data_IF_451910059866
#
_entry.id   IF_451910059866
#
_cell.length_a   1.000
_cell.length_b   1.000
_cell.length_c   1.000
_cell.angle_alpha   90.00
_cell.angle_beta   90.00
_cell.angle_gamma   90.00
#
_symmetry.space_group_name_H-M   'P 1'
#
loop_
_entity.id
_entity.type
_entity.pdbx_description
1 polymer ?
#
# COMPACT_ATOMS: atom_id res chain seq x y z
N UNK A 1 65.41 -8.07 153.29
CA UNK A 1 66.14 -9.36 153.14
C UNK A 1 66.80 -9.35 152.52
N UNK A 2 67.90 -9.94 152.20
CA UNK A 2 68.82 -10.51 153.29
C UNK A 2 69.25 -9.80 154.07
N UNK A 3 70.60 -9.66 154.32
CA UNK A 3 71.56 -9.88 155.37
C UNK A 3 72.59 -9.30 155.60
N UNK A 4 72.79 -8.56 156.86
CA UNK A 4 73.51 -8.96 158.05
C UNK A 4 74.59 -8.49 157.77
N UNK A 5 75.92 -7.74 158.42
CA UNK A 5 76.84 -7.96 159.93
C UNK A 5 78.19 -8.37 159.66
N UNK A 6 79.11 -8.70 160.61
CA UNK A 6 79.56 -7.24 161.79
C UNK A 6 80.72 -7.65 161.77
N UNK A 7 81.74 -6.38 162.29
CA UNK A 7 81.97 -6.45 164.22
C UNK A 7 82.78 -7.77 164.37
N UNK A 8 84.25 -7.46 165.88
CA UNK A 8 84.91 -6.47 166.43
C UNK A 8 86.34 -6.67 166.58
N UNK A 9 86.86 -6.60 166.94
CA UNK A 9 87.75 -5.25 167.36
C UNK A 9 88.14 -5.37 168.69
N UNK A 10 89.02 -5.50 169.25
CA UNK A 10 90.36 -5.31 170.73
C UNK A 10 92.05 -5.07 170.07
N UNK A 11 92.64 -4.29 170.97
CA UNK A 11 92.34 -3.62 172.22
C UNK A 11 93.63 -2.66 172.64
N UNK A 12 93.52 -1.96 174.13
CA UNK A 12 94.35 -1.18 174.38
C UNK A 12 95.82 -0.64 173.97
N UNK A 13 96.06 0.12 174.83
CA UNK A 13 95.67 1.27 175.34
C UNK A 13 96.93 2.02 177.52
N UNK A 14 96.87 2.98 177.67
CA UNK A 14 96.63 3.93 177.72
C UNK A 14 96.79 5.13 178.39
N UNK A 15 97.74 6.19 178.05
CA UNK A 15 98.16 7.62 179.26
C UNK A 15 98.14 9.25 178.69
N UNK A 16 97.70 9.50 179.44
CA UNK A 16 97.59 11.27 178.84
C UNK A 16 97.99 12.28 180.07
N UNK A 17 98.12 13.90 179.28
CA UNK A 17 98.17 14.95 180.02
C UNK A 17 97.85 15.99 178.96
N UNK A 18 96.77 16.83 179.64
CA UNK A 18 96.22 18.27 179.03
C UNK A 18 96.80 19.40 178.31
N UNK A 19 96.25 19.48 177.11
CA UNK A 19 95.83 21.07 176.44
C UNK A 19 94.51 21.36 175.28
N UNK A 20 93.91 20.93 175.56
CA UNK A 20 93.33 20.85 174.19
C UNK A 20 91.24 20.79 174.48
N UNK A 21 91.02 22.70 174.28
CA UNK A 21 89.58 22.93 174.15
C UNK A 21 88.94 24.15 173.15
N UNK A 22 89.86 24.84 172.51
CA UNK A 22 89.95 25.61 171.73
C UNK A 22 89.74 25.32 170.23
N UNK A 23 90.11 24.18 169.70
CA UNK A 23 90.05 23.88 168.63
C UNK A 23 88.76 23.17 167.62
N UNK A 24 87.51 23.13 168.20
CA UNK A 24 86.74 22.75 167.67
C UNK A 24 85.85 23.66 167.07
N UNK A 25 85.67 24.71 167.57
CA UNK A 25 84.59 25.79 166.91
C UNK A 25 84.69 26.06 165.20
N UNK A 26 85.96 26.34 165.39
CA UNK A 26 85.81 27.12 163.63
C UNK A 26 85.75 26.05 163.12
N UNK A 27 86.63 24.49 162.95
CA UNK A 27 86.21 23.51 162.23
C UNK A 27 84.66 23.52 161.70
N UNK A 28 83.74 23.52 162.65
CA UNK A 28 82.22 23.25 162.32
C UNK A 28 81.84 24.85 161.36
N UNK A 29 82.08 26.01 161.75
CA UNK A 29 81.93 27.39 160.77
C UNK A 29 82.66 26.97 159.10
N UNK A 30 84.26 26.80 159.36
CA UNK A 30 84.58 25.88 158.13
C UNK A 30 83.97 24.80 157.50
N UNK A 31 82.93 24.04 157.88
CA UNK A 31 82.25 22.90 157.72
C UNK A 31 80.87 23.20 156.87
N UNK A 32 80.35 24.20 157.27
CA UNK A 32 78.89 24.42 157.19
C UNK A 32 78.97 25.48 156.15
N UNK A 33 80.38 26.45 156.11
CA UNK A 33 80.43 27.39 155.03
C UNK A 33 80.64 26.46 153.19
N UNK A 34 81.45 25.74 153.80
CA UNK A 34 81.55 24.09 152.78
C UNK A 34 80.29 23.59 152.26
N UNK A 35 79.14 23.11 153.05
CA UNK A 35 77.91 22.93 152.93
C UNK A 35 77.19 24.11 152.07
N UNK A 36 76.75 25.20 152.67
CA UNK A 36 76.23 26.69 151.98
C UNK A 36 76.76 26.58 150.33
N UNK A 37 78.31 26.78 150.14
CA UNK A 37 78.81 26.64 149.15
C UNK A 37 78.07 25.47 147.69
N UNK A 38 78.51 24.50 148.43
CA UNK A 38 78.17 23.07 148.25
C UNK A 38 76.60 23.21 147.30
N UNK A 39 75.63 23.44 148.49
CA UNK A 39 74.65 23.70 148.15
C UNK A 39 73.85 24.87 147.09
N UNK A 40 74.98 25.79 147.07
CA UNK A 40 74.76 26.71 145.92
C UNK A 40 75.24 26.30 143.95
N UNK A 41 76.28 25.15 144.72
CA UNK A 41 77.11 25.16 143.44
C UNK A 41 75.97 24.05 142.53
N UNK A 42 74.94 23.29 143.53
CA UNK A 42 74.60 22.08 143.32
C UNK A 42 73.35 22.55 142.96
N UNK A 43 72.28 23.97 143.78
CA UNK A 43 71.50 24.33 142.91
C UNK A 43 71.58 25.55 141.87
N UNK A 44 72.71 26.07 141.74
CA UNK A 44 73.21 26.38 139.84
C UNK A 44 73.22 24.97 138.89
N UNK A 45 73.82 23.67 139.26
CA UNK A 45 73.66 23.08 138.59
C UNK A 45 72.75 22.48 138.20
N UNK A 46 71.45 22.38 138.93
CA UNK A 46 69.73 22.05 139.20
C UNK A 46 69.16 22.87 138.01
N UNK A 47 69.35 24.25 138.52
CA UNK A 47 69.08 25.38 137.82
C UNK A 47 69.36 25.32 136.19
N UNK A 48 70.87 24.92 135.86
CA UNK A 48 71.20 24.94 134.93
C UNK A 48 70.63 23.54 134.06
N UNK A 49 70.79 22.46 134.84
CA UNK A 49 70.08 21.36 134.07
C UNK A 49 68.29 21.47 133.76
N UNK A 50 67.62 22.50 134.80
CA UNK A 50 66.09 22.39 133.94
C UNK A 50 66.36 23.39 132.97
N UNK A 51 66.67 24.21 132.97
CA UNK A 51 66.77 25.79 132.12
C UNK A 51 67.14 24.87 130.43
N UNK A 52 68.35 23.98 130.32
CA UNK A 52 68.50 22.76 129.55
C UNK A 52 67.60 22.03 129.24
N UNK A 53 66.94 21.48 130.22
CA UNK A 53 65.49 20.21 129.88
C UNK A 53 64.23 20.82 129.00
N UNK A 54 64.31 22.00 129.75
CA UNK A 54 63.06 23.25 129.20
C UNK A 54 63.83 24.07 127.85
N UNK A 55 64.53 24.06 127.49
CA UNK A 55 65.71 24.82 126.34
C UNK A 55 65.43 23.20 125.47
N UNK A 56 65.96 22.09 125.39
CA UNK A 56 65.32 20.49 124.62
C UNK A 56 64.20 20.50 124.49
N UNK A 57 62.80 20.84 125.24
CA UNK A 57 61.61 20.76 125.33
C UNK A 57 60.94 21.48 124.26
N UNK A 58 61.44 22.79 124.59
CA UNK A 58 60.79 23.95 123.28
C UNK A 58 61.66 23.29 122.02
N UNK A 59 63.49 23.23 122.23
CA UNK A 59 63.51 22.63 120.68
C UNK A 59 62.54 21.39 120.10
N UNK A 60 62.57 20.33 120.65
CA UNK A 60 61.92 19.25 120.56
C UNK A 60 60.12 19.34 120.03
N UNK A 61 59.36 20.10 120.81
CA UNK A 61 58.43 21.13 120.14
C UNK A 61 58.13 21.50 119.06
N UNK A 62 59.32 22.43 118.88
CA UNK A 62 59.40 23.04 117.23
C UNK A 62 59.70 22.18 116.48
N UNK A 63 60.77 21.18 116.52
CA UNK A 63 60.74 20.01 116.15
C UNK A 63 60.16 19.62 115.14
N UNK A 64 58.67 18.83 116.18
CA UNK A 64 57.89 18.13 116.48
C UNK A 64 56.69 19.10 115.31
N UNK A 65 56.60 20.12 115.63
CA UNK A 65 55.81 21.21 114.53
C UNK A 65 56.24 21.18 113.16
N UNK A 66 57.99 21.65 113.26
CA UNK A 66 58.60 21.28 111.96
C UNK A 66 58.18 19.97 110.95
N UNK A 67 58.51 19.05 111.32
CA UNK A 67 57.96 17.74 110.78
C UNK A 67 57.02 17.56 110.11
N UNK A 68 55.70 18.09 111.27
CA UNK A 68 54.37 17.66 110.71
C UNK A 68 54.19 18.77 109.92
N UNK A 69 54.57 19.95 109.85
CA UNK A 69 54.65 21.01 108.83
C UNK A 69 55.32 20.57 107.42
N UNK A 70 55.96 19.67 107.66
CA UNK A 70 57.41 19.23 106.06
C UNK A 70 56.05 18.56 105.62
N UNK A 71 55.98 17.15 107.04
CA UNK A 71 54.85 16.42 106.41
C UNK A 71 53.80 16.39 105.46
N UNK A 72 52.99 17.87 106.05
CA UNK A 72 52.05 18.16 105.21
C UNK A 72 52.07 18.69 103.80
N UNK A 73 53.02 19.38 103.57
CA UNK A 73 53.44 20.04 102.30
C UNK A 73 54.34 19.06 101.85
N UNK A 74 54.90 18.03 101.95
CA UNK A 74 55.17 17.06 100.98
C UNK A 74 54.08 16.22 100.84
N UNK A 75 52.86 16.16 101.17
CA UNK A 75 51.33 15.31 101.32
C UNK A 75 50.58 15.62 100.07
N UNK A 76 50.96 17.44 100.22
CA UNK A 76 50.20 18.64 99.38
C UNK A 76 50.80 18.42 98.17
N UNK A 77 52.22 18.95 98.83
CA UNK A 77 52.80 18.43 96.83
C UNK A 77 52.80 17.33 96.29
N UNK A 78 52.87 15.91 96.98
CA UNK A 78 52.40 14.94 96.33
C UNK A 78 51.17 14.62 95.77
N UNK A 79 50.44 15.23 96.76
CA UNK A 79 48.48 15.23 95.75
C UNK A 79 48.53 16.03 94.13
N UNK A 80 49.25 16.49 94.92
CA UNK A 80 49.18 18.36 93.40
C UNK A 80 49.94 17.52 92.20
N UNK A 81 51.29 16.78 92.55
CA UNK A 81 51.57 15.70 91.58
C UNK A 81 50.99 14.97 90.57
N UNK A 82 50.29 14.18 91.68
CA UNK A 82 49.16 13.02 91.38
C UNK A 82 48.10 13.29 90.32
N UNK A 83 47.59 14.37 90.86
CA UNK A 83 46.70 15.10 90.52
C UNK A 83 47.17 15.91 88.68
N UNK A 84 48.49 16.74 88.74
CA UNK A 84 48.86 16.90 87.69
C UNK A 84 49.09 15.74 86.53
N UNK A 85 49.77 14.65 86.96
CA UNK A 85 49.61 13.16 86.02
C UNK A 85 48.62 12.48 85.82
N UNK A 86 47.21 12.49 86.65
CA UNK A 86 46.09 12.08 86.33
C UNK A 86 45.23 12.92 85.24
N UNK A 87 45.51 14.10 85.14
CA UNK A 87 45.19 14.92 84.47
C UNK A 87 46.13 14.95 82.97
N UNK A 88 47.35 14.87 82.89
CA UNK A 88 48.16 14.04 81.93
C UNK A 88 47.76 12.86 81.28
N UNK A 89 47.31 12.45 81.83
CA UNK A 89 46.94 11.09 81.37
C UNK A 89 45.75 10.94 80.77
N UNK A 90 44.70 11.93 81.49
CA UNK A 90 43.59 12.07 80.70
C UNK A 90 43.84 13.00 79.54
N UNK A 91 44.66 13.67 78.97
CA UNK A 91 44.86 14.46 78.12
C UNK A 91 45.71 13.81 76.87
N UNK A 92 46.95 12.67 77.47
CA UNK A 92 46.72 11.78 76.23
C UNK A 92 45.97 10.87 75.82
N UNK A 93 45.13 10.38 76.66
CA UNK A 93 43.86 9.65 76.21
C UNK A 93 42.85 10.41 75.35
N UNK A 94 42.78 11.16 75.75
CA UNK A 94 42.29 12.55 74.66
C UNK A 94 42.90 12.78 73.04
N UNK A 95 44.02 12.61 73.17
CA UNK A 95 44.98 12.86 72.19
C UNK A 95 44.80 11.99 71.12
N UNK A 96 45.06 10.48 71.97
CA UNK A 96 45.11 9.29 71.49
C UNK A 96 43.64 9.28 70.43
N UNK A 97 42.16 9.50 71.48
CA UNK A 97 40.91 9.33 70.49
C UNK A 97 40.86 10.30 69.99
N UNK A 98 41.01 12.00 69.73
CA UNK A 98 41.54 13.09 68.87
C UNK A 98 41.99 12.22 67.79
N UNK A 99 43.15 11.67 67.68
CA UNK A 99 43.84 11.14 66.44
C UNK A 99 43.65 10.40 65.57
N UNK A 100 42.53 9.44 66.45
CA UNK A 100 41.15 7.59 65.72
C UNK A 100 40.00 8.57 65.13
N UNK A 101 40.16 9.45 65.69
CA UNK A 101 38.70 10.53 65.43
C UNK A 101 38.76 10.79 63.94
N UNK A 102 40.50 11.36 63.93
CA UNK A 102 40.89 12.38 62.66
C UNK A 102 41.00 11.23 61.69
N UNK A 103 41.61 9.90 62.08
CA UNK A 103 41.88 9.21 60.87
C UNK A 103 40.44 8.28 60.46
N UNK A 104 39.78 8.13 61.07
CA UNK A 104 38.25 7.81 60.61
C UNK A 104 37.75 8.92 59.73
N UNK A 105 38.04 10.04 60.21
CA UNK A 105 36.90 11.11 59.45
C UNK A 105 37.60 11.43 58.16
N UNK A 106 39.30 11.49 58.20
CA UNK A 106 39.86 11.03 56.55
C UNK A 106 39.59 10.19 55.42
N UNK A 107 39.22 9.01 56.32
CA UNK A 107 38.59 7.50 55.75
C UNK A 107 37.01 8.08 55.34
N UNK A 108 35.92 8.57 55.34
CA UNK A 108 34.78 8.58 55.36
C UNK A 108 34.95 10.10 54.18
N UNK A 109 36.16 11.06 54.80
CA UNK A 109 36.57 12.41 53.31
C UNK A 109 36.38 11.46 52.61
N UNK A 110 37.19 10.63 51.87
CA UNK A 110 37.81 9.96 51.34
C UNK A 110 36.96 9.45 50.46
N UNK A 111 36.19 8.47 51.30
CA UNK A 111 35.46 8.15 50.63
C UNK A 111 33.71 8.69 50.00
N UNK A 112 33.42 9.86 50.56
CA UNK A 112 32.38 10.58 50.34
C UNK A 112 33.19 11.15 48.86
N UNK A 113 34.33 11.85 48.88
CA UNK A 113 35.11 12.24 47.46
C UNK A 113 34.94 10.75 46.71
N UNK A 114 34.98 9.69 46.74
CA UNK A 114 35.34 8.46 45.71
C UNK A 114 33.89 8.29 45.07
N UNK A 115 32.85 8.02 45.95
CA UNK A 115 31.37 8.02 46.13
C UNK A 115 31.32 9.52 44.67
N UNK A 116 31.62 10.64 45.20
CA UNK A 116 31.14 11.86 44.38
C UNK A 116 31.81 11.34 42.98
N UNK A 117 32.55 11.14 42.90
CA UNK A 117 33.97 11.08 41.08
C UNK A 117 32.77 9.66 40.94
N UNK A 118 32.22 8.66 41.18
CA UNK A 118 31.34 7.59 40.67
C UNK A 118 30.21 8.20 40.35
N UNK A 119 29.70 9.04 41.44
CA UNK A 119 28.23 9.76 41.10
C UNK A 119 28.59 10.54 39.96
N UNK A 120 29.21 10.92 39.98
CA UNK A 120 29.50 12.25 38.36
C UNK A 120 29.92 11.80 37.11
N UNK A 121 30.58 10.57 37.19
CA UNK A 121 30.78 9.67 36.26
C UNK A 121 29.39 9.09 35.83
N UNK A 122 28.65 8.59 36.57
CA UNK A 122 27.67 7.72 36.19
C UNK A 122 26.09 8.81 35.53
N UNK A 123 26.87 9.43 36.05
CA UNK A 123 25.54 10.87 35.67
C UNK A 123 26.03 11.23 34.46
N UNK A 124 26.92 11.69 34.07
CA UNK A 124 27.47 11.43 33.14
C UNK A 124 27.51 10.94 31.67
N UNK A 125 27.44 9.03 31.95
CA UNK A 125 27.50 8.54 31.24
C UNK A 125 25.59 8.18 30.96
N UNK A 126 25.09 8.43 32.07
CA UNK A 126 23.45 8.42 32.08
C UNK A 126 22.77 9.90 30.85
N UNK A 127 23.69 10.35 31.34
CA UNK A 127 23.24 12.30 30.11
C UNK A 127 23.84 11.45 28.48
N UNK A 128 25.21 10.93 28.66
CA UNK A 128 25.52 10.41 27.13
C UNK A 128 24.26 9.09 26.03
N UNK A 129 24.17 8.36 27.30
CA UNK A 129 23.26 7.22 26.73
C UNK A 129 21.36 7.59 26.42
N UNK A 130 21.18 8.74 27.50
CA UNK A 130 20.10 9.79 27.22
C UNK A 130 19.92 10.05 25.55
N UNK A 131 21.25 11.11 24.97
CA UNK A 131 21.37 11.83 23.90
C UNK A 131 21.58 10.74 22.58
N UNK A 132 21.97 9.61 23.27
CA UNK A 132 22.09 8.43 22.53
C UNK A 132 21.25 7.83 21.91
N UNK A 133 20.03 7.54 23.04
CA UNK A 133 18.56 6.76 22.77
C UNK A 133 17.81 7.83 21.76
N UNK A 134 17.81 9.19 21.86
CA UNK A 134 17.23 9.84 21.51
C UNK A 134 18.00 10.52 20.10
N UNK A 135 19.02 10.30 19.70
CA UNK A 135 19.65 10.45 18.58
C UNK A 135 18.84 9.14 17.40
N UNK A 136 19.22 8.21 18.18
CA UNK A 136 18.36 6.45 17.91
C UNK A 136 17.25 6.30 17.21
N UNK A 137 16.15 6.95 18.61
CA UNK A 137 15.14 7.33 17.96
C UNK A 137 14.79 7.44 16.49
N UNK A 138 15.39 9.36 16.76
CA UNK A 138 15.07 10.06 15.92
C UNK A 138 15.94 9.44 14.31
N UNK A 139 16.56 8.55 14.43
CA UNK A 139 17.09 8.13 12.95
C UNK A 139 15.75 7.13 12.66
N UNK A 140 15.41 6.33 13.26
CA UNK A 140 14.87 5.18 13.23
C UNK A 140 13.14 5.54 12.72
N UNK A 141 12.85 6.41 13.28
CA UNK A 141 11.86 7.07 13.18
C UNK A 141 11.40 7.96 11.48
N UNK A 142 12.88 8.70 11.51
CA UNK A 142 13.21 9.20 10.12
C UNK A 142 13.13 8.40 8.72
N UNK A 143 13.79 6.92 9.07
CA UNK A 143 13.88 5.66 8.03
C UNK A 143 12.73 5.47 8.24
N UNK A 144 11.90 5.19 8.70
CA UNK A 144 10.93 5.15 8.97
C UNK A 144 9.51 5.59 8.44
N UNK A 145 10.00 7.20 7.73
CA UNK A 145 9.09 8.49 7.60
C UNK A 145 9.29 7.99 6.05
N UNK A 146 10.89 8.11 5.35
CA UNK A 146 11.11 7.82 4.57
C UNK A 146 11.08 6.94 3.82
N UNK A 147 10.33 5.56 4.35
CA UNK A 147 9.99 4.58 3.77
C UNK A 147 8.30 4.77 3.61
N UNK A 148 7.21 4.86 3.90
CA UNK A 148 6.32 5.65 4.18
C UNK A 148 5.99 6.76 3.03
N UNK A 149 7.20 7.59 2.80
CA UNK A 149 6.74 8.67 2.02
C UNK A 149 7.18 7.95 0.40
N UNK A 150 8.29 7.40 0.51
CA UNK A 150 8.31 6.57 -1.05
C UNK A 150 7.44 5.87 -0.94
N UNK A 151 6.30 5.02 -0.37
CA UNK A 151 4.72 4.35 -0.65
C UNK A 151 4.42 5.21 -0.68
N UNK A 152 4.19 6.09 -0.43
CA UNK A 152 3.03 7.33 -1.11
C UNK A 152 3.77 7.98 -2.17
N UNK A 153 4.69 7.90 -2.27
CA UNK A 153 5.11 8.55 -4.05
C UNK A 153 4.35 7.16 -4.70
N UNK A 154 5.02 5.90 -4.58
CA UNK A 154 4.44 5.06 -5.46
C UNK A 154 3.28 4.62 -5.74
N UNK A 155 2.66 4.84 -4.32
CA UNK A 155 0.93 4.54 -4.68
C UNK A 155 0.40 6.17 -5.49
N UNK A 156 0.71 7.28 -5.23
CA UNK A 156 0.33 8.42 -6.05
C UNK A 156 0.83 8.11 -7.29
N UNK A 157 1.81 7.92 -8.01
CA UNK A 157 2.34 7.54 -8.97
C UNK A 157 0.90 6.54 -9.88
N UNK A 158 0.84 5.33 -8.66
CA UNK A 158 0.04 4.33 -9.52
C UNK A 158 -0.96 4.97 -9.52
N UNK A 159 -1.43 5.41 -8.72
CA UNK A 159 -2.78 6.42 -9.79
C UNK A 159 -3.23 7.38 -9.94
N UNK A 160 -2.05 8.11 -10.59
CA UNK A 160 -2.28 9.14 -11.56
C UNK A 160 -1.97 7.94 -12.77
N UNK A 161 -1.48 7.06 -13.03
CA UNK A 161 -1.56 6.07 -14.23
C UNK A 161 -2.83 5.65 -14.43
N UNK A 162 -3.54 4.71 -13.49
CA UNK A 162 -4.77 4.31 -13.53
C UNK A 162 -5.83 5.33 -13.59
N UNK A 163 -5.58 6.48 -13.47
CA UNK A 163 -6.77 7.79 -13.78
C UNK A 163 -6.47 7.81 -15.03
N UNK A 164 -5.38 7.89 -15.63
CA UNK A 164 -4.63 8.28 -17.04
C UNK A 164 -5.28 7.18 -17.83
N UNK A 165 -4.77 6.56 -17.77
CA UNK A 165 -5.89 4.92 -18.26
C UNK A 165 -6.82 4.93 -18.25
N UNK A 166 -8.16 4.61 -17.38
CA UNK A 166 -9.47 5.09 -17.53
C UNK A 166 -9.83 6.74 -18.00
N UNK A 167 -8.90 7.72 -18.12
CA UNK A 167 -9.76 8.34 -19.11
C UNK A 167 -9.41 8.27 -20.53
N UNK A 168 -8.53 7.95 -20.94
CA UNK A 168 -8.39 7.34 -22.28
C UNK A 168 -8.94 6.21 -22.56
N UNK A 169 -9.84 5.50 -21.75
CA UNK A 169 -10.56 3.97 -21.82
C UNK A 169 -11.98 4.68 -21.80
N UNK A 170 -12.36 6.01 -20.93
CA UNK A 170 -13.67 6.66 -20.88
C UNK A 170 -13.72 7.04 -22.85
N UNK A 171 -12.82 8.15 -23.22
CA UNK A 171 -12.59 8.54 -24.97
C UNK A 171 -12.71 7.49 -25.89
N UNK A 172 -12.40 6.12 -25.32
CA UNK A 172 -12.26 5.52 -26.48
C UNK A 172 -14.01 4.59 -26.28
N UNK A 173 -14.46 4.55 -25.39
CA UNK A 173 -15.50 4.30 -25.55
C UNK A 173 -16.58 5.27 -25.89
N UNK A 174 -16.36 6.29 -25.54
CA UNK A 174 -17.42 7.82 -26.12
C UNK A 174 -17.38 7.57 -27.77
N UNK A 175 -16.26 7.53 -28.17
CA UNK A 175 -15.76 7.30 -29.74
C UNK A 175 -16.20 6.51 -30.13
N UNK A 176 -16.37 5.47 -30.25
CA UNK A 176 -17.07 3.77 -30.37
C UNK A 176 -18.42 4.20 -29.99
N UNK A 177 -19.32 4.72 -29.10
CA UNK A 177 -20.34 5.25 -28.96
C UNK A 177 -20.93 6.11 -30.18
N UNK A 178 -20.25 7.13 -30.14
CA UNK A 178 -20.55 8.31 -31.35
C UNK A 178 -20.50 7.79 -32.92
N UNK A 179 -19.51 6.47 -33.06
CA UNK A 179 -19.71 5.88 -34.35
C UNK A 179 -20.52 4.80 -34.02
N UNK A 180 -20.86 3.89 -33.28
CA UNK A 180 -21.93 3.49 -33.48
C UNK A 180 -23.22 4.18 -33.54
N UNK A 181 -23.92 5.40 -33.37
CA UNK A 181 -24.88 5.88 -34.06
C UNK A 181 -24.92 6.29 -35.26
N UNK A 182 -23.78 6.50 -35.49
CA UNK A 182 -23.35 6.95 -37.31
C UNK A 182 -23.46 5.69 -38.07
N UNK A 183 -23.30 4.88 -37.45
CA UNK A 183 -23.29 3.81 -38.18
C UNK A 183 -24.67 3.42 -38.44
N UNK A 184 -25.54 3.27 -37.45
CA UNK A 184 -27.14 3.47 -37.11
C UNK A 184 -27.59 3.99 -37.89
N UNK A 185 -27.50 5.70 -38.24
CA UNK A 185 -28.12 6.67 -38.82
C UNK A 185 -28.21 5.85 -39.84
N UNK A 186 -26.81 5.60 -40.43
CA UNK A 186 -26.28 5.02 -41.89
C UNK A 186 -27.26 4.15 -42.11
N UNK A 187 -27.54 2.80 -41.29
CA UNK A 187 -28.30 1.87 -41.82
C UNK A 187 -29.47 2.06 -42.08
N UNK A 188 -30.04 3.27 -41.16
CA UNK A 188 -31.25 3.38 -41.41
C UNK A 188 -31.88 4.38 -42.57
N UNK A 189 -30.76 4.77 -43.01
CA UNK A 189 -30.45 5.48 -44.44
C UNK A 189 -30.40 4.55 -45.27
N UNK A 190 -29.60 3.46 -45.38
CA UNK A 190 -29.66 3.06 -46.65
C UNK A 190 -30.95 1.43 -46.45
N UNK A 191 -31.38 1.51 -45.61
CA UNK A 191 -32.70 0.74 -45.53
C UNK A 191 -34.12 1.57 -45.82
N UNK A 192 -33.91 3.15 -45.84
CA UNK A 192 -35.24 3.67 -46.57
C UNK A 192 -34.73 3.12 -47.79
N UNK A 193 -33.80 3.68 -48.33
CA UNK A 193 -33.17 3.27 -49.85
C UNK A 193 -33.59 2.07 -50.40
N UNK A 194 -33.55 0.85 -49.48
CA UNK A 194 -33.61 -0.39 -50.23
C UNK A 194 -35.52 -0.41 -50.44
N UNK A 195 -35.96 -0.35 -49.52
CA UNK A 195 -37.42 0.07 -49.76
C UNK A 195 -38.05 0.29 -50.65
N UNK A 196 -37.64 1.79 -51.06
CA UNK A 196 -37.71 2.04 -52.43
C UNK A 196 -37.33 1.75 -53.36
N UNK A 197 -36.34 1.12 -53.91
CA UNK A 197 -36.08 0.43 -54.27
C UNK A 197 -36.76 -1.52 -54.80
N UNK A 198 -37.22 -1.52 -53.81
CA UNK A 198 -37.77 -3.10 -53.88
C UNK A 198 -39.36 -2.47 -54.31
N UNK A 199 -39.94 -1.60 -54.25
CA UNK A 199 -41.34 -1.14 -54.12
C UNK A 199 -41.08 -0.54 -55.73
N UNK A 200 -40.17 0.11 -56.15
CA UNK A 200 -39.75 0.32 -57.58
C UNK A 200 -39.65 -0.88 -58.34
N UNK A 201 -38.61 -2.01 -57.92
CA UNK A 201 -38.93 -3.57 -58.84
C UNK A 201 -40.09 -4.07 -58.58
N UNK A 202 -41.28 -4.11 -57.72
CA UNK A 202 -41.79 -4.43 -57.76
C UNK A 202 -43.10 -3.76 -58.70
N UNK A 203 -42.98 -2.59 -59.01
CA UNK A 203 -43.97 -1.73 -60.01
C UNK A 203 -43.13 -2.36 -61.29
N UNK A 204 -41.84 -2.26 -61.37
CA UNK A 204 -41.35 -2.58 -63.09
C UNK A 204 -41.74 -4.40 -63.16
N UNK A 205 -41.75 -5.22 -62.62
CA UNK A 205 -42.17 -6.75 -62.55
C UNK A 205 -43.34 -6.28 -62.91
N UNK A 206 -44.54 -5.88 -62.45
CA UNK A 206 -45.67 -5.54 -63.05
C UNK A 206 -45.98 -5.26 -64.36
N UNK A 207 -45.24 -4.22 -64.49
CA UNK A 207 -45.20 -3.66 -66.24
C UNK A 207 -44.55 -4.40 -67.06
N UNK A 208 -43.60 -5.29 -66.65
CA UNK A 208 -43.22 -6.52 -67.31
C UNK A 208 -43.77 -7.19 -67.56
N UNK A 209 -44.68 -7.87 -66.58
CA UNK A 209 -45.77 -9.06 -66.63
C UNK A 209 -46.61 -8.31 -67.70
N UNK A 210 -47.11 -7.34 -68.00
CA UNK A 210 -48.32 -6.69 -69.01
C UNK A 210 -47.68 -6.25 -70.26
N UNK A 211 -46.01 -5.96 -70.28
CA UNK A 211 -45.98 -6.26 -71.34
C UNK A 211 -45.79 -7.93 -72.09
N UNK A 212 -45.24 -8.72 -70.83
CA UNK A 212 -45.19 -10.26 -71.45
C UNK A 212 -46.40 -10.71 -71.97
N UNK A 213 -47.43 -9.95 -71.36
CA UNK A 213 -49.66 -10.64 -71.53
C UNK A 213 -49.19 -9.86 -73.06
N UNK A 214 -48.87 -8.54 -73.42
CA UNK A 214 -49.58 -8.04 -74.55
C UNK A 214 -48.47 -8.78 -75.93
N UNK A 215 -47.21 -9.20 -75.08
CA UNK A 215 -46.89 -9.69 -76.56
C UNK A 215 -47.07 -11.36 -76.50
N UNK A 216 -47.24 -12.35 -76.04
CA UNK A 216 -48.36 -13.25 -75.66
C UNK A 216 -49.16 -13.03 -76.65
N UNK A 217 -50.28 -11.94 -76.53
CA UNK A 217 -51.56 -11.63 -77.08
C UNK A 217 -51.44 -11.83 -78.92
N UNK A 218 -50.11 -10.73 -79.00
CA UNK A 218 -49.59 -10.17 -80.47
C UNK A 218 -49.26 -11.90 -80.90
N UNK A 219 -48.67 -12.62 -79.62
CA UNK A 219 -47.99 -13.62 -80.91
C UNK A 219 -48.87 -14.64 -81.36
N UNK A 220 -50.31 -15.01 -80.60
CA UNK A 220 -51.56 -15.52 -80.69
C UNK A 220 -52.25 -14.83 -81.75
N UNK A 221 -52.53 -13.54 -82.01
CA UNK A 221 -53.03 -12.98 -82.85
C UNK A 221 -52.21 -13.34 -84.38
N UNK A 222 -50.90 -12.66 -84.25
CA UNK A 222 -50.04 -13.25 -85.21
C UNK A 222 -50.48 -14.65 -85.85
N UNK A 223 -50.37 -15.74 -85.13
CA UNK A 223 -50.33 -17.41 -85.11
C UNK A 223 -52.22 -17.50 -85.40
N UNK A 224 -53.19 -16.78 -85.12
CA UNK A 224 -54.62 -16.91 -85.85
C UNK A 224 -54.83 -16.35 -87.08
N UNK A 225 -53.55 -14.89 -87.70
CA UNK A 225 -53.81 -14.64 -89.02
C UNK A 225 -53.15 -15.59 -90.01
N UNK A 226 -52.02 -16.14 -89.39
CA UNK A 226 -51.18 -17.12 -89.90
C UNK A 226 -52.03 -18.44 -90.46
N UNK A 227 -52.62 -18.65 -89.83
CA UNK A 227 -53.50 -19.98 -89.61
C UNK A 227 -54.52 -20.22 -90.38
N UNK A 228 -55.27 -18.76 -90.72
CA UNK A 228 -56.58 -17.95 -91.40
C UNK A 228 -55.96 -18.03 -93.07
N UNK A 229 -54.57 -17.39 -92.86
CA UNK A 229 -54.05 -17.68 -94.09
C UNK A 229 -53.67 -18.34 -94.85
N UNK A 230 -53.39 -19.98 -93.99
CA UNK A 230 -53.35 -21.30 -94.54
C UNK A 230 -54.69 -21.60 -95.52
N UNK A 231 -55.31 -21.41 -94.14
CA UNK A 231 -56.75 -22.15 -94.89
C UNK A 231 -57.48 -21.48 -95.83
N UNK A 232 -57.20 -20.16 -96.38
CA UNK A 232 -57.83 -19.03 -97.44
C UNK A 232 -56.71 -19.62 -98.60
N UNK A 233 -55.46 -19.71 -98.36
CA UNK A 233 -54.73 -20.66 -99.72
C UNK A 233 -54.81 -21.95 -99.79
N UNK A 234 -55.39 -22.56 -98.92
CA UNK A 234 -56.14 -24.07 -98.96
C UNK A 234 -57.55 -23.99 -99.68
N UNK A 235 -58.72 -22.89 -99.26
CA UNK A 235 -59.49 -22.79 -99.88
C UNK A 235 -59.27 -22.89 -101.14
N UNK A 236 -58.95 -21.73 -101.68
CA UNK A 236 -58.39 -21.03 -103.00
C UNK A 236 -57.81 -22.39 -104.09
N UNK A 237 -56.62 -22.71 -103.35
CA UNK A 237 -56.43 -23.95 -104.07
C UNK A 237 -57.33 -25.13 -104.52
N UNK A 238 -58.39 -25.49 -103.20
CA UNK A 238 -59.23 -26.77 -103.46
C UNK A 238 -60.53 -26.09 -104.85
N UNK A 239 -61.05 -24.69 -104.40
CA UNK A 239 -61.39 -24.14 -105.50
C UNK A 239 -61.45 -24.11 -106.97
N UNK A 240 -59.40 -23.53 -107.34
CA UNK A 240 -58.97 -24.09 -108.58
C UNK A 240 -59.27 -25.36 -108.91
N UNK A 241 -59.19 -26.25 -108.33
CA UNK A 241 -59.34 -27.90 -108.40
C UNK A 241 -60.74 -28.09 -108.58
N UNK A 242 -61.51 -27.71 -108.13
CA UNK A 242 -62.73 -27.78 -108.47
C UNK A 242 -63.25 -27.52 -109.63
N UNK A 243 -62.82 -25.85 -110.02
CA UNK A 243 -63.56 -25.44 -111.16
C UNK A 243 -62.70 -26.11 -112.15
N UNK A 244 -61.34 -25.88 -112.17
CA UNK A 244 -61.15 -26.75 -113.32
C UNK A 244 -61.54 -27.80 -113.58
N UNK A 245 -61.86 -29.52 -112.74
CA UNK A 245 -62.66 -30.23 -112.87
C UNK A 245 -64.21 -29.99 -113.54
N UNK A 246 -65.13 -28.92 -112.82
CA UNK A 246 -66.11 -28.63 -113.46
C UNK A 246 -65.98 -28.39 -114.79
N UNK A 247 -65.25 -27.21 -115.36
CA UNK A 247 -64.62 -26.37 -116.55
C UNK A 247 -64.01 -28.14 -117.80
N UNK A 248 -63.84 -28.78 -117.40
CA UNK A 248 -63.36 -30.03 -118.27
C UNK A 248 -64.73 -31.04 -118.20
N UNK A 249 -65.75 -31.40 -117.73
CA UNK A 249 -66.81 -31.88 -117.86
C UNK A 249 -67.93 -30.85 -118.31
N UNK A 250 -67.58 -29.89 -118.06
CA UNK A 250 -68.45 -28.89 -119.29
C UNK A 250 -68.08 -28.60 -120.23
N UNK A 251 -66.84 -28.88 -120.89
CA UNK A 251 -66.09 -28.19 -122.14
C UNK A 251 -66.15 -29.97 -122.64
N UNK A 252 -66.64 -31.20 -121.97
CA UNK A 252 -66.60 -32.39 -122.59
C UNK A 252 -68.03 -32.45 -123.12
N UNK A 253 -69.09 -32.15 -121.98
CA UNK A 253 -70.55 -31.84 -122.34
C UNK A 253 -70.85 -31.18 -123.32
N UNK A 254 -70.35 -29.99 -123.67
CA UNK A 254 -70.55 -28.72 -124.66
C UNK A 254 -69.62 -29.60 -125.83
N UNK A 255 -68.83 -30.35 -126.18
CA UNK A 255 -67.85 -30.95 -127.21
C UNK A 255 -68.93 -32.19 -127.84
N UNK A 256 -69.26 -33.10 -127.24
CA UNK A 256 -70.15 -34.03 -127.01
C UNK A 256 -71.42 -33.51 -127.69
N UNK A 257 -72.00 -32.28 -127.16
CA UNK A 257 -73.30 -31.97 -127.65
C UNK A 257 -73.02 -31.15 -129.40
N UNK A 258 -72.02 -30.60 -129.61
CA UNK A 258 -72.00 -29.86 -130.75
C UNK A 258 -71.21 -31.13 -131.74
N UNK A 259 -70.59 -32.16 -131.46
CA UNK A 259 -70.71 -33.69 -131.94
C UNK A 259 -72.07 -34.33 -132.51
N UNK A 260 -73.01 -34.28 -132.02
CA UNK A 260 -73.88 -35.25 -132.11
C UNK A 260 -75.08 -33.37 -133.38
N UNK A 261 -75.06 -32.45 -132.59
CA UNK A 261 -75.48 -31.36 -133.70
C UNK A 261 -75.20 -31.65 -135.01
N UNK A 262 -73.60 -31.54 -135.15
CA UNK A 262 -72.79 -31.72 -136.27
C UNK A 262 -73.02 -32.92 -137.18
N UNK A 263 -73.14 -33.83 -136.58
CA UNK A 263 -74.18 -35.16 -137.17
C UNK A 263 -75.30 -35.08 -137.24
N UNK A 264 -76.37 -34.53 -136.91
CA UNK A 264 -77.50 -34.36 -137.20
C UNK A 264 -77.82 -33.46 -138.49
N UNK A 265 -76.29 -32.66 -139.21
CA UNK A 265 -76.23 -32.09 -140.53
C UNK A 265 -76.82 -30.08 -139.95
N UNK A 266 -76.79 -29.89 -138.91
CA UNK A 266 -77.12 -28.40 -138.35
C UNK A 266 -76.03 -27.68 -138.29
N UNK A 267 -74.68 -28.13 -138.08
CA UNK A 267 -73.54 -27.15 -137.81
C UNK A 267 -72.30 -28.03 -138.31
N UNK A 268 -71.24 -27.33 -138.78
CA UNK A 268 -70.33 -28.22 -139.08
C UNK A 268 -69.67 -28.95 -137.88
N UNK A 269 -68.58 -30.34 -138.45
CA UNK A 269 -68.16 -31.03 -137.12
C UNK A 269 -67.31 -30.04 -136.45
N UNK A 270 -67.21 -29.78 -135.30
CA UNK A 270 -66.22 -29.25 -134.30
C UNK A 270 -64.78 -30.34 -134.10
N UNK A 271 -63.65 -28.67 -134.04
CA UNK A 271 -62.29 -29.88 -134.49
C UNK A 271 -62.08 -30.42 -133.36
N UNK A 272 -61.53 -31.57 -133.51
CA UNK A 272 -60.59 -32.75 -132.41
C UNK A 272 -59.94 -32.01 -131.19
N UNK A 273 -60.47 -32.33 -129.99
CA UNK A 273 -60.49 -31.63 -128.91
C UNK A 273 -59.88 -32.78 -127.88
N UNK A 274 -58.57 -32.83 -126.92
CA UNK A 274 -58.52 -33.75 -126.50
C UNK A 274 -58.78 -33.45 -124.67
N UNK A 275 -59.06 -34.58 -124.25
CA UNK A 275 -59.03 -34.53 -122.62
C UNK A 275 -58.72 -35.22 -121.34
N UNK A 276 -57.38 -35.70 -122.14
CA UNK A 276 -56.49 -36.27 -121.41
C UNK A 276 -55.17 -35.16 -121.67
N UNK A 277 -54.53 -35.45 -120.53
CA UNK A 277 -52.73 -34.51 -120.55
C UNK A 277 -51.98 -35.13 -121.49
N UNK A 278 -52.08 -34.96 -122.60
CA UNK A 278 -50.83 -34.98 -123.91
C UNK A 278 -49.92 -33.93 -123.88
N UNK A 279 -48.82 -34.17 -124.06
CA UNK A 279 -47.70 -33.18 -124.54
C UNK A 279 -47.66 -32.41 -125.97
N UNK A 280 -48.31 -33.55 -126.58
CA UNK A 280 -48.18 -33.38 -128.29
C UNK A 280 -49.64 -32.86 -128.92
N UNK A 281 -50.33 -32.53 -128.02
CA UNK A 281 -51.87 -32.20 -128.53
C UNK A 281 -51.69 -30.37 -128.59
N UNK A 282 -52.23 -30.33 -130.02
CA UNK A 282 -52.25 -28.75 -130.17
C UNK A 282 -53.10 -28.23 -130.39
N UNK A 283 -54.64 -29.38 -129.62
CA UNK A 283 -56.10 -28.62 -129.12
C UNK A 283 -56.44 -29.62 -127.96
N UNK A 284 -55.59 -29.22 -126.54
CA UNK A 284 -55.94 -29.65 -125.15
C UNK A 284 -56.91 -28.60 -124.37
N UNK A 285 -57.73 -29.04 -123.59
CA UNK A 285 -59.04 -28.79 -122.88
C UNK A 285 -57.67 -28.28 -121.33
N UNK A 286 -56.50 -29.04 -121.52
CA UNK A 286 -55.33 -28.30 -120.41
C UNK A 286 -54.43 -26.91 -120.73
N UNK A 287 -54.85 -27.22 -122.04
CA UNK A 287 -54.62 -25.44 -122.80
C UNK A 287 -54.74 -24.33 -122.48
N UNK A 288 -56.36 -24.58 -122.31
CA UNK A 288 -56.98 -23.84 -121.97
C UNK A 288 -57.16 -23.07 -120.42
N UNK A 289 -57.04 -24.28 -119.88
CA UNK A 289 -56.47 -24.14 -118.28
C UNK A 289 -55.66 -23.02 -118.26
N UNK A 290 -54.51 -23.67 -118.86
CA UNK A 290 -53.08 -22.92 -118.47
C UNK A 290 -52.50 -21.56 -119.08
N UNK A 291 -53.63 -21.28 -120.10
CA UNK A 291 -53.45 -19.94 -120.82
C UNK A 291 -54.93 -18.81 -119.71
N UNK A 292 -55.85 -19.74 -119.01
CA UNK A 292 -56.16 -19.25 -117.65
C UNK A 292 -55.41 -18.64 -116.68
N UNK A 293 -54.32 -19.44 -116.74
CA UNK A 293 -53.07 -19.48 -115.46
C UNK A 293 -52.10 -18.93 -115.67
N UNK A 294 -51.75 -18.45 -116.65
CA UNK A 294 -50.78 -17.61 -116.92
C UNK A 294 -51.82 -16.25 -116.34
N UNK A 295 -52.85 -15.96 -116.28
CA UNK A 295 -53.04 -14.72 -115.22
C UNK A 295 -53.06 -15.46 -113.76
N UNK A 296 -51.82 -15.54 -113.54
CA UNK A 296 -51.37 -14.91 -112.26
C UNK A 296 -51.41 -13.93 -111.73
N UNK A 297 -52.42 -13.03 -111.20
CA UNK A 297 -52.19 -12.19 -110.75
C UNK A 297 -51.77 -11.63 -109.59
N UNK A 298 -50.24 -11.72 -109.52
CA UNK A 298 -49.52 -11.48 -108.44
C UNK A 298 -49.50 -9.62 -108.14
N UNK A 299 -49.39 -9.59 -106.66
CA UNK A 299 -49.56 -8.45 -106.31
C UNK A 299 -48.83 -7.61 -107.14
N UNK A 300 -47.82 -7.97 -107.44
CA UNK A 300 -46.82 -6.86 -108.61
C UNK A 300 -47.71 -6.09 -109.29
N UNK A 301 -49.10 -6.67 -109.99
CA UNK A 301 -49.64 -6.93 -111.32
C UNK A 301 -50.70 -5.63 -111.37
N UNK A 302 -51.30 -5.45 -110.17
CA UNK A 302 -52.19 -4.92 -109.36
C UNK A 302 -51.63 -3.15 -109.44
N UNK A 303 -52.59 -2.34 -110.19
CA UNK A 303 -52.62 -0.96 -109.84
C UNK A 303 -52.24 -0.40 -108.25
N UNK A 304 -51.35 0.77 -108.25
CA UNK A 304 -51.46 1.56 -107.00
C UNK A 304 -52.57 1.66 -106.29
N UNK A 305 -53.74 1.80 -106.81
CA UNK A 305 -54.91 2.15 -106.64
C UNK A 305 -55.63 0.60 -105.92
N UNK A 306 -55.92 -0.29 -106.76
CA UNK A 306 -56.32 -1.19 -105.95
C UNK A 306 -54.68 -1.91 -104.93
N UNK A 307 -53.49 -2.01 -105.34
CA UNK A 307 -52.83 -2.41 -104.04
C UNK A 307 -53.46 -1.55 -102.49
N UNK A 308 -53.51 -0.30 -103.08
CA UNK A 308 -54.13 0.70 -101.80
C UNK A 308 -55.63 -0.07 -101.24
N UNK A 309 -56.36 -0.33 -102.28
CA UNK A 309 -57.92 -1.07 -101.77
C UNK A 309 -57.80 -1.94 -101.13
N UNK A 310 -56.98 -3.23 -101.66
CA UNK A 310 -56.51 -4.12 -100.51
C UNK A 310 -56.24 -4.39 -99.34
N UNK A 311 -55.11 -3.62 -99.49
CA UNK A 311 -54.64 -2.79 -97.98
C UNK A 311 -55.43 -2.29 -96.85
N UNK A 312 -56.84 -1.36 -97.14
CA UNK A 312 -57.27 -0.44 -96.42
C UNK A 312 -58.13 -1.87 -96.34
N UNK A 313 -58.54 -2.67 -97.16
CA UNK A 313 -59.45 -3.60 -96.74
C UNK A 313 -59.23 -4.65 -96.10
N UNK A 314 -57.84 -5.25 -96.06
CA UNK A 314 -57.14 -6.01 -95.11
C UNK A 314 -56.97 -5.46 -93.80
N UNK A 315 -56.52 -3.71 -93.43
CA UNK A 315 -56.85 -2.75 -92.44
C UNK A 315 -58.06 -2.65 -91.78
N UNK A 316 -59.10 -2.27 -92.59
CA UNK A 316 -60.17 -2.12 -91.65
C UNK A 316 -60.60 -3.46 -90.81
N UNK A 317 -60.51 -4.87 -91.53
CA UNK A 317 -60.63 -6.34 -90.77
C UNK A 317 -59.50 -6.34 -90.00
N UNK A 318 -58.38 -6.38 -90.22
CA UNK A 318 -57.95 -6.17 -89.00
C UNK A 318 -57.63 -5.38 -87.59
N UNK A 319 -58.17 -4.33 -87.83
CA UNK A 319 -58.98 -3.30 -86.85
C UNK A 319 -60.50 -3.70 -86.40
N UNK A 320 -60.82 -4.81 -87.05
CA UNK A 320 -62.20 -4.94 -86.77
C UNK A 320 -63.81 -3.97 -86.95
N UNK A 321 -63.20 -3.23 -87.49
CA UNK A 321 -64.15 -2.47 -88.80
C UNK A 321 -65.20 -3.42 -89.69
N UNK A 322 -66.21 -3.88 -89.30
CA UNK A 322 -66.30 -4.09 -89.89
C UNK A 322 -67.08 -3.45 -91.28
N UNK A 323 -66.91 -3.27 -92.30
CA UNK A 323 -67.38 -2.39 -93.54
C UNK A 323 -69.68 -2.73 -93.13
N UNK A 324 -69.77 -1.34 -93.09
CA UNK A 324 -71.35 -1.07 -93.35
C UNK A 324 -72.09 -1.66 -95.02
#
# INVERSE_FOLDING_TARGET
>A
NPLRKGERGKKEGKQESKADKESDVEKAKANAALWELRLQVTGQSLSEYREACHKLARANEQLTDQLYRAEKDAIDTTRHWQRQLALEGAMFSAFKERDRLSEALKHHVNESEDLQKLTTSLVTENTSLRLDRVCLNRRTANISMEAQSKRLSELRAKVASLEQALELKAEELEWREKKEEMNLVTIQASQVELEKLQKVLAMRERELGHIKQLASTIVEKRRELEEFFHEALAHVKQEIVTSRLQYKKEALRGYRWRFREATAGKIKFPPIRTFHKSPHSTNSVYSDMEAAVTCKVQISDLTWEQKEQVLRLLFAKMNGQRER
#
